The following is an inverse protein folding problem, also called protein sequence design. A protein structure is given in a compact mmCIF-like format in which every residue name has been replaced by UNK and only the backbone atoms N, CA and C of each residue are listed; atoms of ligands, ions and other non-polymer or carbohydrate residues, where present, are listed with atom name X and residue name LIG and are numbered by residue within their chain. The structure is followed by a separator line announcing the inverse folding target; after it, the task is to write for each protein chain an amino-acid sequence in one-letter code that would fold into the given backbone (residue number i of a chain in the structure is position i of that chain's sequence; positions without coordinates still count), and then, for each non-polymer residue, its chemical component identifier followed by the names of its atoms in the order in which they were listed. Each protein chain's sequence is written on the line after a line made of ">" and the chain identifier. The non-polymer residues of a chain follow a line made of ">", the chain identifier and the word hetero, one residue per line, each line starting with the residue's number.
data_IF_336659077493
#
_entry.id   IF_336659077493
#
_cell.length_a   1.000
_cell.length_b   1.000
_cell.length_c   1.000
_cell.angle_alpha   90.00
_cell.angle_beta   90.00
_cell.angle_gamma   90.00
#
_symmetry.space_group_name_H-M   'P 1'
#
loop_
_entity.id
_entity.type
_entity.pdbx_description
1 polymer ?
#
# COMPACT_ATOMS: atom_id res chain seq x y z
N UNK A 1 -26.36 31.42 -84.63
CA UNK A 1 -25.97 30.33 -85.11
C UNK A 1 -25.21 30.21 -83.85
N UNK A 2 -25.53 28.73 -83.25
CA UNK A 2 -25.33 27.92 -82.12
C UNK A 2 -25.40 28.43 -80.35
N UNK A 3 -26.10 28.27 -79.61
CA UNK A 3 -25.92 26.81 -78.90
C UNK A 3 -25.35 27.03 -77.48
N UNK A 4 -25.31 26.89 -76.58
CA UNK A 4 -25.95 26.12 -75.33
C UNK A 4 -26.25 26.52 -73.84
N UNK A 5 -27.19 26.26 -73.39
CA UNK A 5 -27.38 26.32 -71.93
C UNK A 5 -26.47 25.26 -71.16
N UNK A 6 -26.12 25.48 -69.86
CA UNK A 6 -25.35 24.50 -69.28
C UNK A 6 -25.66 25.02 -67.75
N UNK A 7 -26.94 24.59 -67.09
CA UNK A 7 -27.15 24.41 -65.25
C UNK A 7 -26.03 23.86 -64.58
N UNK A 8 -25.28 23.83 -63.86
CA UNK A 8 -24.74 22.97 -62.66
C UNK A 8 -25.00 23.12 -61.71
N UNK A 9 -25.40 22.10 -61.09
CA UNK A 9 -26.08 21.91 -59.64
C UNK A 9 -25.23 22.04 -58.36
N UNK A 10 -25.34 22.34 -57.43
CA UNK A 10 -24.77 22.13 -56.20
C UNK A 10 -23.78 21.52 -55.70
N UNK A 11 -22.93 22.06 -55.14
CA UNK A 11 -21.83 21.31 -54.40
C UNK A 11 -21.86 21.81 -52.70
N UNK A 12 -22.31 21.59 -52.09
CA UNK A 12 -22.80 21.59 -50.52
C UNK A 12 -21.42 20.96 -50.04
N UNK A 13 -20.16 21.42 -49.49
CA UNK A 13 -19.47 21.13 -49.12
C UNK A 13 -19.42 20.66 -47.41
N UNK A 14 -20.27 20.07 -47.06
CA UNK A 14 -20.39 18.90 -45.60
C UNK A 14 -18.96 19.18 -45.57
N UNK A 15 -18.30 20.20 -44.51
CA UNK A 15 -17.24 19.54 -43.90
C UNK A 15 -17.27 18.74 -42.79
N UNK A 16 -17.18 17.68 -43.20
CA UNK A 16 -17.21 16.02 -42.77
C UNK A 16 -15.95 16.38 -41.24
N UNK A 17 -16.26 17.12 -40.43
CA UNK A 17 -15.44 16.92 -39.12
C UNK A 17 -15.63 15.35 -38.86
N UNK A 18 -14.39 14.57 -39.21
CA UNK A 18 -14.02 13.53 -38.69
C UNK A 18 -13.87 13.35 -37.28
N UNK A 19 -14.44 13.22 -36.45
CA UNK A 19 -14.45 13.19 -35.39
C UNK A 19 -13.24 11.42 -34.82
N UNK A 20 -12.38 12.20 -34.44
CA UNK A 20 -11.60 10.98 -34.38
C UNK A 20 -11.90 10.91 -33.09
N UNK A 21 -12.30 9.27 -32.45
CA UNK A 21 -12.80 8.82 -31.50
C UNK A 21 -11.64 9.12 -30.44
N UNK A 22 -11.52 9.84 -29.30
CA UNK A 22 -10.79 9.88 -28.94
C UNK A 22 -10.94 8.25 -27.84
N UNK A 23 -9.68 7.38 -28.57
CA UNK A 23 -9.76 6.28 -27.49
C UNK A 23 -9.58 6.37 -26.59
N UNK A 24 -9.79 6.32 -25.42
CA UNK A 24 -9.76 5.93 -23.94
C UNK A 24 -8.47 5.34 -23.69
N UNK A 25 -7.36 6.43 -23.38
CA UNK A 25 -5.66 5.82 -22.90
C UNK A 25 -6.19 4.59 -21.84
N UNK A 26 -5.89 3.73 -21.67
CA UNK A 26 -5.64 2.81 -20.45
C UNK A 26 -3.80 2.83 -19.95
N UNK A 27 -3.44 3.20 -18.72
CA UNK A 27 -2.52 2.93 -18.32
C UNK A 27 -2.33 1.72 -17.11
N UNK A 28 -1.17 1.13 -17.10
CA UNK A 28 -1.20 0.09 -15.83
C UNK A 28 -0.52 0.01 -14.52
N UNK A 29 -0.73 0.37 -13.54
CA UNK A 29 -0.20 0.19 -12.43
C UNK A 29 0.32 -1.08 -11.45
N UNK A 30 1.13 -1.39 -10.67
CA UNK A 30 1.08 -2.43 -10.17
C UNK A 30 2.05 -1.61 -8.64
N UNK A 31 1.84 -2.08 -7.35
CA UNK A 31 2.91 -2.45 -6.36
C UNK A 31 2.18 -1.80 -4.59
N UNK A 32 2.63 -1.37 -4.17
CA UNK A 32 2.02 -0.63 -2.90
C UNK A 32 0.42 -0.75 -2.16
N UNK A 33 0.22 -1.69 -1.61
CA UNK A 33 -1.55 -2.14 -0.63
C UNK A 33 -1.71 -0.47 0.06
N UNK A 34 -0.86 0.29 0.23
CA UNK A 34 -0.60 0.94 1.41
C UNK A 34 -1.55 2.42 0.70
N UNK A 35 -1.20 3.02 -0.58
CA UNK A 35 -2.18 3.89 -1.04
C UNK A 35 -3.56 3.59 -1.79
N UNK A 36 -3.15 2.04 -2.43
CA UNK A 36 -4.09 1.53 -3.05
C UNK A 36 -5.68 2.04 -2.96
N UNK A 37 -6.40 2.40 -1.57
CA UNK A 37 -7.71 2.77 -1.42
C UNK A 37 -7.78 4.18 -1.96
N UNK A 38 -6.72 4.88 -1.87
CA UNK A 38 -6.49 6.46 -2.63
C UNK A 38 -6.46 6.19 -4.32
N UNK A 39 -5.60 5.40 -4.60
CA UNK A 39 -5.51 5.32 -6.08
C UNK A 39 -6.89 4.54 -6.82
N UNK A 40 -7.23 3.66 -6.15
CA UNK A 40 -8.74 3.44 -6.50
C UNK A 40 -9.73 4.33 -6.66
N UNK A 41 -9.65 5.50 -5.70
CA UNK A 41 -10.71 6.72 -5.74
C UNK A 41 -10.50 7.69 -6.96
N UNK A 42 -8.92 7.70 -7.31
CA UNK A 42 -8.69 9.08 -7.89
C UNK A 42 -8.53 7.82 -9.40
N UNK A 43 -8.25 6.77 -9.61
CA UNK A 43 -8.67 5.97 -10.86
C UNK A 43 -9.81 6.56 -10.99
N UNK A 44 -11.33 5.93 -10.62
CA UNK A 44 -12.19 6.44 -10.91
C UNK A 44 -12.70 7.74 -11.17
N UNK A 45 -12.42 8.66 -10.10
CA UNK A 45 -12.85 9.90 -10.42
C UNK A 45 -11.86 10.75 -11.77
N UNK A 46 -10.69 10.09 -12.36
CA UNK A 46 -10.05 10.24 -13.34
C UNK A 46 -10.82 9.81 -14.61
N UNK A 47 -11.37 8.42 -14.20
CA UNK A 47 -12.23 7.74 -15.39
C UNK A 47 -13.26 8.98 -15.93
N UNK A 48 -13.99 9.05 -14.81
CA UNK A 48 -15.35 10.06 -15.09
C UNK A 48 -14.98 11.47 -15.49
N UNK A 49 -13.90 11.99 -15.55
CA UNK A 49 -13.64 13.01 -16.04
C UNK A 49 -12.59 13.23 -17.34
N UNK A 50 -11.97 12.45 -18.26
CA UNK A 50 -11.80 11.96 -18.71
C UNK A 50 -11.82 10.97 -19.97
N UNK A 51 -12.40 10.00 -19.47
CA UNK A 51 -12.73 8.88 -20.20
C UNK A 51 -11.77 7.46 -19.96
N UNK A 52 -10.13 8.42 -19.60
CA UNK A 52 -9.45 7.21 -19.40
C UNK A 52 -9.01 6.22 -18.23
N UNK A 53 -8.31 5.20 -18.49
CA UNK A 53 -8.87 4.44 -17.67
C UNK A 53 -7.35 4.06 -16.56
N UNK A 54 -7.18 4.05 -15.21
CA UNK A 54 -6.02 3.52 -14.93
C UNK A 54 -6.37 2.33 -14.26
N UNK A 55 -5.74 1.57 -14.48
CA UNK A 55 -5.76 -0.20 -13.91
C UNK A 55 -4.79 -0.31 -12.66
N UNK A 56 -4.89 -0.14 -11.11
CA UNK A 56 -4.05 -0.55 -10.36
C UNK A 56 -4.12 -2.14 -9.76
N UNK A 57 -2.96 -2.36 -9.63
CA UNK A 57 -2.80 -3.72 -8.89
C UNK A 57 -2.12 -3.55 -7.32
N UNK A 58 -2.83 -4.29 -6.59
CA UNK A 58 -2.17 -3.54 -5.12
C UNK A 58 -1.74 -5.31 -4.75
N UNK A 59 -0.56 -5.67 -5.11
CA UNK A 59 0.07 -6.74 -5.11
C UNK A 59 1.86 -6.52 -4.11
N UNK A 60 1.93 -5.30 -3.70
CA UNK A 60 3.33 -5.11 -2.83
C UNK A 60 4.08 -4.11 -3.52
N UNK A 61 5.05 -3.62 -2.45
CA UNK A 61 5.47 -2.27 -2.70
C UNK A 61 6.79 -3.53 -3.84
N UNK A 62 7.51 -4.47 -3.10
CA UNK A 62 8.50 -5.21 -3.78
C UNK A 62 8.18 -6.13 -5.30
N UNK A 63 6.75 -6.39 -5.44
CA UNK A 63 6.33 -6.76 -6.09
C UNK A 63 6.00 -5.34 -7.45
N UNK A 64 6.00 -4.27 -7.00
CA UNK A 64 5.41 -3.35 -7.78
C UNK A 64 7.19 -2.81 -8.62
N UNK A 65 8.16 -2.48 -7.63
CA UNK A 65 9.47 -2.15 -8.40
C UNK A 65 9.93 -3.34 -9.13
N UNK A 66 9.78 -4.55 -9.04
CA UNK A 66 10.30 -5.79 -10.09
C UNK A 66 9.06 -5.91 -11.13
N UNK A 67 7.95 -5.09 -11.05
CA UNK A 67 7.07 -5.34 -12.09
C UNK A 67 7.52 -3.84 -13.51
N UNK A 68 8.03 -2.80 -12.62
CA UNK A 68 8.38 -1.62 -13.27
C UNK A 68 9.81 -1.38 -14.28
N UNK A 69 10.41 -2.42 -13.30
CA UNK A 69 11.55 -2.83 -13.54
C UNK A 69 11.95 -4.01 -14.75
N UNK A 70 10.83 -4.90 -15.19
CA UNK A 70 10.58 -5.85 -15.99
C UNK A 70 9.52 -4.76 -16.85
N UNK A 71 9.61 -3.61 -16.61
CA UNK A 71 8.78 -2.74 -17.96
C UNK A 71 7.33 -3.69 -18.52
N UNK A 72 6.75 -3.89 -17.29
CA UNK A 72 5.53 -5.12 -17.52
C UNK A 72 3.87 -4.29 -17.18
N UNK A 73 4.13 -2.98 -16.74
CA UNK A 73 3.49 -2.08 -16.15
C UNK A 73 3.93 -1.05 -16.57
N UNK A 74 3.16 0.21 -16.87
CA UNK A 74 3.17 1.63 -16.97
C UNK A 74 3.72 2.73 -15.48
N UNK A 75 3.17 1.93 -14.44
CA UNK A 75 4.04 2.46 -13.42
C UNK A 75 4.01 1.56 -12.31
N UNK A 76 5.24 1.85 -11.10
CA UNK A 76 5.51 1.31 -9.83
C UNK A 76 5.04 1.67 -8.74
N UNK A 77 4.61 1.15 -7.82
CA UNK A 77 4.20 2.11 -6.42
C UNK A 77 4.83 1.56 -5.48
N UNK A 78 5.71 1.82 -4.83
CA UNK A 78 6.41 1.66 -3.56
C UNK A 78 6.26 2.42 -2.22
N UNK A 79 6.34 1.66 -1.18
CA UNK A 79 6.68 2.42 -0.24
C UNK A 79 8.23 2.80 0.69
N UNK A 80 9.01 2.06 -0.18
CA UNK A 80 10.15 1.66 0.12
C UNK A 80 11.27 2.85 -0.77
N UNK A 81 11.63 4.05 -0.90
CA UNK A 81 12.23 4.64 -1.76
C UNK A 81 13.68 3.75 -2.20
N UNK A 82 13.90 3.60 -3.35
CA UNK A 82 14.72 3.06 -3.98
C UNK A 82 15.94 4.08 -3.95
N UNK A 83 17.02 3.74 -4.11
CA UNK A 83 18.53 4.86 -3.81
C UNK A 83 18.41 5.03 -4.97
N UNK A 84 19.18 6.27 -5.39
CA UNK A 84 19.89 7.39 -6.67
C UNK A 84 20.65 6.27 -7.45
N UNK A 85 21.58 5.54 -6.54
CA UNK A 85 22.37 4.80 -8.00
C UNK A 85 21.40 3.13 -8.25
N UNK A 86 20.31 2.94 -7.38
CA UNK A 86 19.06 1.69 -8.08
C UNK A 86 18.42 2.64 -9.09
N UNK A 87 17.89 4.18 -8.86
CA UNK A 87 16.91 4.22 -10.06
C UNK A 87 18.23 4.41 -11.32
N UNK A 88 19.14 5.23 -11.37
CA UNK A 88 20.04 5.72 -12.68
C UNK A 88 20.00 4.02 -13.32
N UNK A 89 20.32 3.08 -12.77
CA UNK A 89 20.98 1.77 -12.76
C UNK A 89 19.76 1.43 -13.56
N UNK A 90 18.51 1.52 -13.44
CA UNK A 90 17.00 1.03 -14.03
C UNK A 90 16.73 2.07 -14.75
N UNK A 91 17.35 3.09 -14.76
CA UNK A 91 16.76 3.79 -16.26
C UNK A 91 14.97 4.44 -15.65
N UNK A 92 14.69 4.58 -14.16
CA UNK A 92 13.28 4.87 -13.11
C UNK A 92 13.53 6.41 -12.87
N UNK A 93 12.82 7.12 -12.82
CA UNK A 93 12.09 7.86 -12.10
C UNK A 93 11.22 7.80 -11.06
N UNK A 94 11.42 8.40 -9.83
CA UNK A 94 10.65 8.48 -8.72
C UNK A 94 10.16 9.88 -8.31
N UNK A 95 8.95 10.07 -7.62
CA UNK A 95 8.27 10.76 -6.83
C UNK A 95 7.25 10.85 -5.94
N UNK A 96 6.95 11.52 -4.98
CA UNK A 96 5.82 11.23 -4.00
C UNK A 96 4.53 11.29 -4.62
N UNK A 97 4.07 10.81 -3.98
CA UNK A 97 2.59 11.01 -4.10
C UNK A 97 1.10 11.73 -3.08
N UNK A 98 1.44 11.01 -1.80
CA UNK A 98 0.79 11.18 -0.90
C UNK A 98 1.70 10.79 0.52
N UNK A 99 1.41 11.54 1.58
CA UNK A 99 1.79 11.18 3.24
C UNK A 99 0.59 10.84 3.79
N UNK A 100 1.18 8.77 4.14
CA UNK A 100 0.26 8.57 5.59
C UNK A 100 0.81 7.98 6.54
N UNK A 101 0.24 6.99 7.66
CA UNK A 101 0.53 6.66 8.67
C UNK A 101 0.37 4.99 8.77
N UNK A 102 0.87 4.16 9.39
CA UNK A 102 1.18 3.27 9.79
C UNK A 102 0.84 3.42 11.17
N UNK A 103 -0.29 1.96 11.54
CA UNK A 103 -0.86 2.07 12.69
C UNK A 103 -0.51 0.45 13.15
N UNK A 104 -0.46 0.36 14.62
CA UNK A 104 -0.53 -0.77 15.21
C UNK A 104 -2.56 -0.97 15.28
N UNK A 105 -2.67 -2.00 14.99
CA UNK A 105 -4.18 -2.77 14.99
C UNK A 105 -4.79 -4.13 15.52
N UNK A 106 -5.53 -3.83 16.96
CA UNK A 106 -5.54 -4.83 17.74
C UNK A 106 -6.86 -5.60 17.56
N UNK A 107 -7.22 -6.95 18.19
CA UNK A 107 -8.16 -7.50 18.28
C UNK A 107 -8.01 -7.71 19.71
N UNK A 108 -8.84 -7.33 21.06
CA UNK A 108 -9.25 -7.49 22.06
C UNK A 108 -10.05 -6.77 22.94
N UNK A 109 -10.89 -8.25 23.51
CA UNK A 109 -12.36 -8.47 23.56
C UNK A 109 -12.23 -7.17 24.90
N UNK A 110 -13.22 -6.34 24.93
CA UNK A 110 -13.40 -5.22 25.96
C UNK A 110 -12.70 -4.12 26.05
N UNK A 111 -11.27 -3.53 24.68
CA UNK A 111 -10.69 -2.37 24.51
C UNK A 111 -11.02 -1.98 23.11
N UNK A 112 -11.32 -0.48 22.83
CA UNK A 112 -11.95 0.25 21.98
C UNK A 112 -10.91 0.20 21.44
N UNK A 113 -10.96 1.15 20.14
CA UNK A 113 -10.10 1.77 19.34
C UNK A 113 -9.70 2.60 19.99
N UNK A 114 -8.32 3.10 20.22
CA UNK A 114 -7.63 4.36 20.74
C UNK A 114 -7.34 4.39 22.09
N UNK A 115 -7.91 3.40 22.91
CA UNK A 115 -7.68 3.10 24.32
C UNK A 115 -6.34 2.03 24.87
N UNK A 116 -5.77 1.13 24.35
CA UNK A 116 -4.55 0.82 24.20
C UNK A 116 -3.32 1.53 23.80
N UNK A 117 -2.35 1.84 24.67
CA UNK A 117 -1.58 2.67 24.76
C UNK A 117 -0.05 2.07 24.21
N UNK A 118 1.03 1.83 23.23
CA UNK A 118 2.15 0.96 23.24
C UNK A 118 2.99 1.66 23.27
N UNK A 119 4.29 1.66 23.19
CA UNK A 119 5.94 2.08 22.71
C UNK A 119 6.73 1.56 21.93
N UNK A 120 7.11 2.49 21.40
CA UNK A 120 8.47 1.36 20.22
C UNK A 120 9.11 0.26 20.62
N UNK A 121 9.71 0.54 21.56
CA UNK A 121 10.78 -0.79 22.60
C UNK A 121 9.56 -2.04 22.81
N UNK A 122 8.01 -1.50 23.42
CA UNK A 122 7.22 -2.62 23.75
C UNK A 122 6.38 -3.39 22.09
N UNK A 123 6.65 -2.44 21.50
CA UNK A 123 6.12 -3.21 20.33
C UNK A 123 7.62 -3.92 19.55
N UNK A 124 8.47 -3.34 19.52
CA UNK A 124 9.30 -4.02 19.27
C UNK A 124 9.56 -5.92 20.24
N UNK A 125 9.73 -5.65 21.24
CA UNK A 125 9.30 -7.19 22.26
C UNK A 125 8.00 -7.71 21.88
N UNK A 126 7.07 -7.48 21.31
CA UNK A 126 5.89 -8.35 21.31
C UNK A 126 6.30 -8.63 20.04
N UNK A 127 6.84 -8.08 18.81
CA UNK A 127 7.15 -8.93 17.42
C UNK A 127 8.82 -9.73 17.55
N UNK A 128 9.40 -10.06 18.41
CA UNK A 128 10.13 -10.33 19.29
C UNK A 128 9.85 -11.70 19.60
N UNK A 129 8.82 -11.69 19.77
CA UNK A 129 8.11 -12.88 20.65
C UNK A 129 8.47 -12.78 22.33
N UNK A 130 9.01 -11.22 23.06
CA UNK A 130 9.17 -11.68 24.40
C UNK A 130 8.16 -11.09 25.02
N UNK A 131 7.33 -10.30 24.23
CA UNK A 131 6.14 -10.14 25.59
C UNK A 131 5.02 -10.75 24.53
N UNK A 132 4.49 -11.76 25.48
CA UNK A 132 3.86 -13.14 24.61
C UNK A 132 2.57 -13.14 24.93
N UNK A 133 2.09 -12.14 26.47
CA UNK A 133 0.49 -11.68 26.92
C UNK A 133 0.67 -10.38 26.94
N UNK A 134 -1.17 -9.88 26.78
CA UNK A 134 -1.68 -8.86 26.90
C UNK A 134 -1.68 -7.94 28.31
N UNK A 135 -1.48 -8.76 29.38
CA UNK A 135 -1.33 -8.62 31.09
C UNK A 135 0.34 -8.33 31.12
N UNK A 136 0.72 -8.30 30.72
CA UNK A 136 2.72 -7.97 30.57
C UNK A 136 2.75 -6.65 31.28
N UNK A 137 3.44 -6.60 32.44
CA UNK A 137 4.00 -6.20 32.86
C UNK A 137 4.51 -4.64 32.52
N UNK A 138 4.95 -4.71 31.33
CA UNK A 138 5.57 -3.60 30.45
C UNK A 138 4.12 -2.86 29.47
N UNK A 139 3.47 -3.71 28.93
CA UNK A 139 2.03 -3.09 28.89
C UNK A 139 1.14 -2.67 29.83
N UNK A 140 0.82 -3.34 30.87
CA UNK A 140 0.37 -2.79 31.87
C UNK A 140 0.54 -1.04 32.82
N UNK A 141 1.92 -0.94 32.45
CA UNK A 141 2.87 0.34 33.09
C UNK A 141 2.18 1.22 31.77
N UNK A 142 1.48 0.99 30.79
CA UNK A 142 1.45 1.87 29.83
C UNK A 142 0.00 2.39 29.90
N UNK A 143 -0.48 1.59 30.63
CA UNK A 143 -2.39 1.54 30.60
C UNK A 143 -2.85 0.95 31.86
N UNK A 144 -2.58 1.75 33.12
CA UNK A 144 -2.76 1.49 34.15
C UNK A 144 -4.44 1.62 34.53
N UNK A 145 -5.33 1.97 33.15
CA UNK A 145 -6.95 2.40 33.58
C UNK A 145 -7.52 0.84 32.68
N UNK A 146 -6.40 0.41 32.32
CA UNK A 146 -7.00 -0.81 31.64
C UNK A 146 -7.04 -2.34 31.84
N UNK A 147 -8.46 -2.84 31.57
CA UNK A 147 -8.00 -4.26 32.15
C UNK A 147 -7.91 -5.16 31.35
N UNK A 148 -6.42 -5.17 31.12
CA UNK A 148 -5.67 -6.47 30.16
C UNK A 148 -5.93 -7.70 30.85
N UNK A 149 -6.04 -8.48 29.15
CA UNK A 149 -6.50 -10.20 29.82
C UNK A 149 -4.99 -10.83 29.81
N UNK A 150 -5.58 -11.95 30.85
CA UNK A 150 -4.27 -13.09 30.24
C UNK A 150 -4.56 -13.65 29.10
N UNK A 151 -4.14 -13.45 28.45
CA UNK A 151 -4.67 -13.75 27.25
C UNK A 151 -3.08 -13.76 25.94
N UNK A 152 -2.34 -15.04 25.55
CA UNK A 152 -1.41 -14.72 24.64
C UNK A 152 -1.85 -13.78 23.60
N UNK A 153 -0.77 -13.33 23.23
CA UNK A 153 -0.64 -12.34 21.81
C UNK A 153 -0.49 -12.73 20.45
N UNK A 154 -0.96 -12.67 19.95
CA UNK A 154 -1.16 -13.28 17.99
C UNK A 154 -0.51 -11.98 17.42
N UNK A 155 0.99 -11.48 17.41
CA UNK A 155 1.19 -10.65 16.26
C UNK A 155 0.64 -11.58 14.79
N UNK A 156 0.54 -10.74 13.85
CA UNK A 156 0.15 -10.64 12.36
C UNK A 156 1.13 -10.04 11.71
N UNK A 157 2.05 -10.15 10.39
CA UNK A 157 2.68 -9.47 9.69
C UNK A 157 2.52 -9.41 8.39
N UNK A 158 2.79 -8.95 7.40
CA UNK A 158 2.79 -8.94 5.69
C UNK A 158 3.52 -10.34 5.40
N UNK A 159 3.18 -11.33 4.78
CA UNK A 159 3.77 -12.13 4.28
C UNK A 159 4.70 -11.89 3.11
N UNK A 160 4.07 -10.88 2.13
CA UNK A 160 4.42 -10.48 0.68
C UNK A 160 5.40 -9.14 1.30
N UNK A 161 6.08 -8.80 0.08
CA UNK A 161 7.58 -8.21 -0.38
C UNK A 161 6.60 -6.70 0.30
N UNK A 162 6.60 -5.76 1.32
CA UNK A 162 5.77 -4.75 1.30
C UNK A 162 6.74 -3.61 2.07
N UNK A 163 6.25 -2.17 1.21
CA UNK A 163 6.52 -1.28 1.88
C UNK A 163 6.04 -0.44 2.88
N UNK A 164 4.61 -1.30 3.27
CA UNK A 164 4.49 -0.85 5.24
C UNK A 164 5.37 -1.79 6.13
N UNK A 165 5.94 -2.89 5.88
CA UNK A 165 6.50 -3.80 6.35
C UNK A 165 7.99 -3.02 6.13
N UNK A 166 8.78 -2.10 5.64
CA UNK A 166 9.57 -1.53 5.75
C UNK A 166 9.69 -0.22 6.53
N UNK A 167 8.35 0.42 5.96
CA UNK A 167 8.03 1.48 7.61
C UNK A 167 8.04 1.12 8.78
N UNK A 168 7.20 0.02 9.31
CA UNK A 168 7.35 -0.69 10.61
C UNK A 168 8.45 -1.23 10.97
N UNK A 169 9.31 -1.76 10.28
CA UNK A 169 10.74 -2.55 10.87
C UNK A 169 12.23 -1.37 10.56
N UNK A 170 11.88 -0.06 9.78
CA UNK A 170 12.51 0.80 10.46
C UNK A 170 12.32 1.41 11.43
N UNK A 171 10.98 1.96 12.17
CA UNK A 171 10.71 2.45 13.06
C UNK A 171 11.21 1.63 14.22
N UNK A 172 10.61 0.30 13.71
CA UNK A 172 11.38 -0.64 15.22
C UNK A 172 13.09 -0.67 15.46
N UNK A 173 13.67 -0.42 13.92
CA UNK A 173 15.28 -0.50 13.71
C UNK A 173 15.28 0.77 15.00
N UNK A 174 15.01 1.62 14.79
CA UNK A 174 15.11 3.12 15.33
C UNK A 174 14.90 3.07 16.94
N UNK A 175 13.66 2.18 17.45
CA UNK A 175 13.17 2.34 18.84
C UNK A 175 13.77 1.46 19.35
N UNK A 176 14.31 -0.15 19.14
CA UNK A 176 14.05 -1.39 20.35
C UNK A 176 15.87 -2.07 19.38
N UNK A 177 16.70 -1.78 20.25
CA UNK A 177 18.29 -2.09 20.06
C UNK A 177 18.31 -3.68 19.69
N UNK A 178 17.71 -4.26 19.83
CA UNK A 178 17.81 -5.77 20.21
C UNK A 178 17.11 -6.16 18.90
N UNK A 179 15.62 -5.77 18.11
CA UNK A 179 15.13 -5.62 17.10
C UNK A 179 16.08 -5.08 15.64
N UNK A 180 17.19 -4.12 15.74
CA UNK A 180 18.03 -3.64 14.86
C UNK A 180 19.03 -4.60 14.66
N UNK A 181 19.47 -5.59 16.18
CA UNK A 181 20.64 -6.45 15.85
C UNK A 181 20.37 -7.47 14.68
N UNK A 182 18.82 -7.80 15.57
CA UNK A 182 18.26 -9.70 15.35
C UNK A 182 17.40 -9.36 14.16
N UNK A 183 16.88 -8.75 13.56
CA UNK A 183 15.68 -8.68 12.55
C UNK A 183 16.07 -7.43 11.46
N UNK A 184 16.76 -6.49 11.72
CA UNK A 184 16.64 -5.09 11.31
C UNK A 184 15.37 -4.35 10.59
N UNK A 185 15.57 -4.27 8.86
CA UNK A 185 14.93 -3.18 8.55
C UNK A 185 14.60 -3.80 6.59
N UNK A 186 13.37 -3.99 6.27
CA UNK A 186 13.07 -4.12 4.90
C UNK A 186 12.04 -4.56 4.39
N UNK A 187 11.70 -4.42 2.74
CA UNK A 187 10.46 -4.97 2.54
C UNK A 187 9.78 -6.72 2.57
N UNK A 188 11.00 -6.99 3.27
CA UNK A 188 11.31 -8.66 3.61
C UNK A 188 11.89 -8.93 5.07
N UNK A 189 11.74 -9.37 6.17
CA UNK A 189 12.60 -9.51 7.13
C UNK A 189 12.44 -11.34 7.40
N UNK A 190 13.30 -11.70 8.61
CA UNK A 190 13.24 -13.00 8.97
C UNK A 190 12.45 -12.42 10.20
N UNK A 191 11.30 -12.66 10.26
CA UNK A 191 10.13 -12.48 11.43
C UNK A 191 10.61 -13.61 12.41
N UNK A 192 10.31 -13.09 13.84
CA UNK A 192 10.72 -14.29 14.90
C UNK A 192 9.46 -15.03 15.35
N UNK A 193 8.43 -14.12 14.74
CA UNK A 193 7.02 -14.95 15.46
C UNK A 193 5.62 -13.95 14.14
N UNK A 194 4.72 -14.83 14.28
CA UNK A 194 3.32 -14.29 13.83
C UNK A 194 2.70 -14.93 12.40
N UNK A 195 2.12 -14.58 12.04
CA UNK A 195 0.95 -14.86 11.38
C UNK A 195 1.13 -14.27 9.62
N UNK A 196 0.98 -14.94 8.88
CA UNK A 196 1.14 -13.92 7.59
C UNK A 196 0.14 -13.50 6.81
N UNK A 197 -0.25 -12.35 7.08
CA UNK A 197 -0.88 -11.60 5.86
C UNK A 197 -0.71 -10.96 4.42
N UNK A 198 -0.94 -11.42 3.97
CA UNK A 198 -0.94 -10.66 2.39
C UNK A 198 -2.24 -9.74 2.24
N UNK A 199 -1.17 -8.36 1.59
CA UNK A 199 -1.54 -6.79 1.60
C UNK A 199 -1.87 -6.72 3.04
N UNK A 200 -2.20 -5.39 2.84
CA UNK A 200 -2.62 -4.72 4.12
C UNK A 200 -4.35 -5.58 3.94
N UNK A 201 -5.01 -5.16 3.80
CA UNK A 201 -6.20 -6.39 3.60
C UNK A 201 -6.26 -7.61 4.39
N UNK A 202 -5.05 -8.41 3.67
CA UNK A 202 -4.98 -9.54 4.47
C UNK A 202 -4.61 -9.53 5.76
N UNK A 203 -3.96 -8.37 6.65
CA UNK A 203 -3.09 -8.48 7.49
C UNK A 203 -4.42 -7.66 8.30
N UNK A 204 -5.66 -7.18 7.88
CA UNK A 204 -6.06 -6.44 8.68
C UNK A 204 -7.15 -7.27 8.65
N UNK A 205 -7.68 -8.68 7.74
CA UNK A 205 -8.82 -9.59 7.85
C UNK A 205 -7.90 -10.99 8.77
N UNK A 206 -7.35 -10.76 8.88
CA UNK A 206 -6.12 -11.70 9.97
C UNK A 206 -6.26 -10.80 11.50
N UNK A 207 -6.41 -9.84 11.49
CA UNK A 207 -6.47 -9.15 12.79
C UNK A 207 -8.32 -9.25 13.59
N UNK A 208 -9.26 -9.00 12.50
CA UNK A 208 -10.23 -9.02 12.78
C UNK A 208 -10.62 -10.44 12.91
N UNK A 209 -10.26 -11.84 12.74
CA UNK A 209 -10.88 -12.43 12.81
C UNK A 209 -10.07 -13.41 14.28
N UNK A 210 -8.74 -12.93 14.42
CA UNK A 210 -8.06 -13.85 15.52
C UNK A 210 -8.28 -12.76 16.70
N UNK A 211 -8.37 -13.32 18.02
CA UNK A 211 -8.63 -12.97 18.98
C UNK A 211 -7.65 -12.48 19.65
N UNK A 212 -7.21 -11.81 20.67
CA UNK A 212 -5.90 -11.36 21.51
C UNK A 212 -4.95 -11.16 20.22
N UNK A 213 -4.90 -10.51 18.62
CA UNK A 213 -4.22 -10.33 17.57
C UNK A 213 -3.70 -8.87 17.68
N UNK A 214 -2.85 -8.70 17.05
CA UNK A 214 -2.12 -7.57 16.88
C UNK A 214 -1.02 -7.09 15.35
N UNK A 215 -1.26 -6.36 14.37
CA UNK A 215 -1.07 -6.39 13.23
C UNK A 215 -0.78 -4.81 13.00
N UNK A 216 -0.13 -4.51 11.73
CA UNK A 216 0.51 -3.42 11.20
C UNK A 216 -0.54 -2.92 9.66
N UNK A 217 -0.96 -1.65 9.79
CA UNK A 217 -1.79 -1.37 8.81
C UNK A 217 -1.78 -0.12 8.07
#
# INVERSE_FOLDING_TARGET
>A
MKTTFKFAAAGLIAAAFAQVPAFADEATGAGASFPAPLYAKWASDFNKATGDKINYQSVGSGAGIKQIDAKTVDFGASDMPLSDDELKTKGLLQFPTVIGGVVPVINIQGIKPGELKLSGPVLGDIYLGKITKWNDPAIKALNTSLNLPDAAIAPVRRADGSGTSFLFTNYLSKVNADWKSKVGEGTAVNWPTGAGGKGNEGVAAFVNRLPNSIGYV
#
